data_IF_683019040678
#
_entry.id   IF_683019040678
#
_cell.length_a   1.000
_cell.length_b   1.000
_cell.length_c   1.000
_cell.angle_alpha   90.00
_cell.angle_beta   90.00
_cell.angle_gamma   90.00
#
_symmetry.space_group_name_H-M   'P 1'
#
loop_
_entity.id
_entity.type
_entity.pdbx_description
1 polymer ?
#
# COMPACT_ATOMS: atom_id res chain seq x y z
N UNK A 1 -4.22 30.11 11.35
CA UNK A 1 -3.97 28.63 12.05
C UNK A 1 -2.90 27.94 12.57
N UNK A 2 -3.41 27.22 13.62
CA UNK A 2 -1.35 27.46 14.49
C UNK A 2 -1.08 26.25 14.38
N UNK A 3 0.73 26.44 14.88
CA UNK A 3 1.89 25.63 14.35
C UNK A 3 1.24 24.11 14.89
N UNK A 4 0.71 24.20 16.16
CA UNK A 4 0.68 23.05 16.45
C UNK A 4 -0.73 22.27 16.24
N UNK A 5 -1.41 23.18 15.41
CA UNK A 5 -2.33 22.22 14.30
C UNK A 5 -1.57 21.15 13.06
N UNK A 6 -0.52 22.04 12.26
CA UNK A 6 0.25 21.72 11.58
C UNK A 6 0.90 20.25 12.04
N UNK A 7 1.63 20.49 13.22
CA UNK A 7 2.04 19.33 13.52
C UNK A 7 1.56 17.68 14.22
N UNK A 8 0.27 18.24 14.45
CA UNK A 8 -0.77 17.46 14.40
C UNK A 8 -1.10 16.81 14.03
N UNK A 9 -1.41 17.10 12.97
CA UNK A 9 -2.02 16.63 11.41
C UNK A 9 -1.08 16.07 10.25
N UNK A 10 0.40 16.32 10.58
CA UNK A 10 1.41 15.92 9.84
C UNK A 10 1.92 14.77 10.90
N UNK A 11 1.88 13.94 12.16
CA UNK A 11 1.99 13.16 12.43
C UNK A 11 0.58 12.07 12.79
N UNK A 12 -0.34 12.36 12.63
CA UNK A 12 -1.22 11.53 11.83
C UNK A 12 -1.79 11.52 10.62
N UNK A 13 -1.33 11.79 9.29
CA UNK A 13 -0.99 11.10 8.43
C UNK A 13 -0.32 10.42 7.94
N UNK A 14 0.66 10.33 8.46
CA UNK A 14 2.03 9.74 8.48
C UNK A 14 1.70 8.78 9.23
N UNK A 15 1.21 8.42 10.20
CA UNK A 15 0.62 7.85 11.25
C UNK A 15 -0.22 6.58 10.09
N UNK A 16 -1.28 7.52 9.68
CA UNK A 16 -1.98 6.42 8.72
C UNK A 16 -1.68 5.89 7.56
N UNK A 17 -0.59 6.24 6.79
CA UNK A 17 -0.25 5.57 5.52
C UNK A 17 1.12 5.00 5.60
N UNK A 18 1.82 4.91 7.52
CA UNK A 18 2.63 3.97 7.64
C UNK A 18 1.79 2.74 7.97
N UNK A 19 0.25 2.56 8.44
CA UNK A 19 -0.34 1.93 9.34
C UNK A 19 -1.15 1.25 7.68
N UNK A 20 -1.30 1.93 6.65
CA UNK A 20 -1.52 0.88 5.50
C UNK A 20 -0.63 0.92 5.02
N UNK A 21 0.37 0.80 4.86
CA UNK A 21 1.45 -0.46 4.39
C UNK A 21 1.73 -1.42 5.14
N UNK A 22 2.28 -1.19 6.67
CA UNK A 22 1.77 -2.38 7.14
C UNK A 22 1.17 -3.40 7.01
N UNK A 23 -0.61 -2.60 7.04
CA UNK A 23 -1.34 -4.01 7.14
C UNK A 23 -1.42 -4.28 5.32
N UNK A 24 -1.45 -3.41 4.38
CA UNK A 24 -0.67 -4.10 3.01
C UNK A 24 0.30 -5.58 3.14
N UNK A 25 1.00 -5.28 3.70
CA UNK A 25 2.39 -6.25 4.00
C UNK A 25 1.97 -7.09 4.78
N UNK A 26 1.32 -6.99 5.95
CA UNK A 26 0.72 -8.50 6.28
C UNK A 26 -0.30 -9.32 5.59
N UNK A 27 -1.15 -8.21 4.95
CA UNK A 27 -2.00 -9.30 3.90
C UNK A 27 -1.30 -9.92 3.15
N UNK A 28 -0.26 -9.38 2.76
CA UNK A 28 0.26 -10.35 1.30
C UNK A 28 1.46 -11.32 2.00
N UNK A 29 1.57 -11.05 3.16
CA UNK A 29 2.37 -12.65 4.01
C UNK A 29 1.29 -13.37 4.17
N UNK A 30 -0.14 -12.85 4.81
CA UNK A 30 -1.03 -14.14 5.10
C UNK A 30 -1.42 -14.81 3.87
N UNK A 31 -1.58 -14.23 2.39
CA UNK A 31 -1.59 -14.56 1.43
C UNK A 31 -0.62 -15.69 0.74
N UNK A 32 0.55 -15.40 0.68
CA UNK A 32 1.77 -16.25 0.59
C UNK A 32 1.58 -17.24 1.56
N UNK A 33 1.62 -17.42 2.95
CA UNK A 33 1.27 -18.48 3.50
C UNK A 33 0.10 -19.42 3.26
N UNK A 34 -0.97 -18.35 2.85
CA UNK A 34 -2.09 -19.58 2.41
C UNK A 34 -2.02 -20.20 0.93
N UNK A 35 -0.68 -19.54 0.35
CA UNK A 35 -0.46 -20.21 -1.06
C UNK A 35 0.76 -21.06 -0.89
N UNK A 36 1.06 -21.46 0.18
CA UNK A 36 2.33 -22.53 0.38
C UNK A 36 3.60 -22.11 -0.62
N UNK A 37 3.32 -20.35 -0.01
CA UNK A 37 5.12 -20.48 -0.77
C UNK A 37 5.10 -20.37 -2.00
N UNK A 38 4.37 -20.52 -2.52
CA UNK A 38 4.82 -20.96 -4.82
C UNK A 38 4.83 -19.55 -5.42
N UNK A 39 4.78 -17.92 -4.90
CA UNK A 39 4.75 -16.70 -5.00
C UNK A 39 6.37 -16.51 -4.38
N UNK A 40 7.10 -16.57 -4.99
CA UNK A 40 8.31 -16.30 -4.21
C UNK A 40 8.99 -14.74 -4.21
N UNK A 41 7.61 -13.90 -5.15
CA UNK A 41 7.85 -12.18 -5.74
C UNK A 41 7.27 -11.62 -5.24
N UNK A 42 5.89 -12.29 -4.49
CA UNK A 42 5.12 -11.81 -3.13
C UNK A 42 5.81 -11.63 -1.93
N UNK A 43 7.08 -12.43 -1.41
CA UNK A 43 8.03 -12.48 -0.70
C UNK A 43 8.66 -10.98 -0.62
N UNK A 44 9.43 -10.31 -1.49
CA UNK A 44 9.78 -9.18 -1.90
C UNK A 44 9.01 -7.75 -1.39
N UNK A 45 7.85 -8.24 -2.39
CA UNK A 45 6.55 -6.92 -2.31
C UNK A 45 6.25 -6.78 -1.02
N UNK A 46 6.07 -7.94 -0.23
CA UNK A 46 5.89 -7.91 1.47
C UNK A 46 6.33 -7.01 2.18
N UNK A 47 7.98 -7.58 2.54
CA UNK A 47 8.95 -7.07 2.76
C UNK A 47 9.54 -5.49 2.65
N UNK A 48 9.00 -4.70 1.21
CA UNK A 48 8.70 -3.82 0.90
C UNK A 48 7.61 -2.95 1.28
N UNK A 49 7.02 -3.15 1.44
CA UNK A 49 5.67 -2.35 2.29
C UNK A 49 5.97 -2.29 3.59
N UNK A 50 6.56 -3.24 4.09
CA UNK A 50 6.65 -3.07 5.90
C UNK A 50 8.28 -2.65 5.98
N UNK A 51 8.76 -2.37 5.39
CA UNK A 51 10.08 -0.93 5.25
C UNK A 51 9.89 0.14 5.03
N UNK A 52 8.68 0.31 4.27
CA UNK A 52 8.09 1.51 3.69
C UNK A 52 7.18 2.38 4.95
N UNK A 53 6.59 1.30 5.41
CA UNK A 53 5.79 1.62 6.86
C UNK A 53 6.64 2.01 8.04
N UNK A 54 7.63 0.71 7.75
CA UNK A 54 8.49 1.81 9.62
C UNK A 54 9.41 3.29 9.04
N UNK A 55 9.57 3.42 7.30
CA UNK A 55 10.76 4.50 6.93
C UNK A 55 9.52 5.53 6.90
N UNK A 56 8.34 5.87 6.87
CA UNK A 56 7.40 6.53 7.11
C UNK A 56 7.48 6.99 8.47
N UNK A 57 6.69 5.79 9.69
CA UNK A 57 6.61 6.07 10.58
C UNK A 57 8.34 6.96 11.60
N UNK A 58 9.39 6.87 11.02
CA UNK A 58 10.52 7.18 11.40
C UNK A 58 10.63 8.79 10.39
N UNK A 59 9.63 8.94 9.20
CA UNK A 59 10.01 10.42 8.29
C UNK A 59 11.78 10.00 7.63
N UNK A 60 11.96 8.96 7.39
CA UNK A 60 13.00 8.60 6.59
C UNK A 60 13.10 9.60 5.38
N UNK A 61 14.03 10.12 4.66
CA UNK A 61 13.83 10.64 3.59
C UNK A 61 13.88 9.25 1.67
N UNK A 62 14.50 7.72 2.51
CA UNK A 62 14.84 7.02 1.82
C UNK A 62 13.31 6.72 1.52
N UNK A 63 12.45 6.72 2.73
CA UNK A 63 10.76 6.13 1.79
C UNK A 63 10.16 6.69 1.32
N UNK A 64 10.57 8.15 1.01
CA UNK A 64 9.99 8.62 -0.76
C UNK A 64 10.45 7.85 -1.62
N UNK A 65 10.96 7.58 -1.65
CA UNK A 65 11.57 6.76 -2.86
C UNK A 65 10.98 5.35 -2.88
N UNK A 66 10.98 4.20 -1.85
CA UNK A 66 10.75 3.48 -1.58
C UNK A 66 8.87 3.41 -1.91
N UNK A 67 8.18 4.59 -1.56
CA UNK A 67 6.61 5.14 -1.66
C UNK A 67 6.47 4.81 -3.25
N UNK A 68 7.38 5.49 -4.16
CA UNK A 68 6.91 5.77 -5.41
C UNK A 68 7.58 4.18 -6.13
N UNK A 69 8.42 3.45 -5.46
CA UNK A 69 9.29 2.50 -6.52
C UNK A 69 7.43 1.63 -6.10
N UNK A 70 7.20 1.42 -4.64
CA UNK A 70 5.85 0.55 -4.43
C UNK A 70 4.41 0.81 -5.14
N UNK A 71 4.46 2.64 -5.13
CA UNK A 71 3.64 2.56 -6.03
C UNK A 71 3.19 2.31 -7.75
N UNK A 72 4.30 2.03 -8.35
CA UNK A 72 4.58 1.81 -9.66
C UNK A 72 4.08 -0.08 -9.64
N UNK A 73 5.19 -0.86 -8.45
CA UNK A 73 4.87 -1.68 -8.24
C UNK A 73 3.17 -2.63 -7.76
N UNK A 74 3.24 -1.95 -7.00
CA UNK A 74 1.61 -2.22 -6.27
C UNK A 74 0.56 -2.01 -7.29
N UNK A 75 0.70 -0.57 -7.78
CA UNK A 75 -0.04 -0.83 -8.90
C UNK A 75 -0.38 -1.72 -10.05
N UNK A 76 0.96 -2.03 -10.38
CA UNK A 76 0.99 -3.08 -11.28
C UNK A 76 0.20 -4.43 -10.79
N UNK A 77 1.01 -4.69 -9.73
CA UNK A 77 -0.15 -5.90 -8.88
C UNK A 77 -1.30 -6.22 -8.63
N UNK A 78 -1.75 -4.92 -8.05
CA UNK A 78 -3.30 -4.72 -7.96
C UNK A 78 -4.04 -4.86 -9.33
N UNK A 79 -3.37 -4.37 -10.29
CA UNK A 79 -4.44 -4.07 -12.07
C UNK A 79 -4.33 -5.37 -12.33
N UNK A 80 -3.42 -6.09 -12.72
CA UNK A 80 -3.13 -7.62 -13.28
C UNK A 80 -3.68 -8.58 -12.60
N UNK A 81 -4.01 -8.49 -10.87
CA UNK A 81 -4.93 -9.26 -10.28
C UNK A 81 -6.21 -8.93 -10.16
N UNK A 82 -6.42 -7.31 -10.61
CA UNK A 82 -7.58 -6.92 -10.65
C UNK A 82 -8.37 -7.50 -12.40
N UNK A 83 -7.52 -7.24 -12.97
CA UNK A 83 -7.75 -7.91 -14.45
C UNK A 83 -8.09 -9.53 -14.68
N UNK A 84 -6.89 -10.34 -13.98
CA UNK A 84 -6.91 -11.75 -14.23
C UNK A 84 -8.41 -12.32 -13.69
N UNK A 85 -8.58 -11.18 -11.90
CA UNK A 85 -10.29 -11.86 -11.29
C UNK A 85 -11.27 -11.52 -12.80
N UNK A 86 -11.38 -10.34 -13.41
CA UNK A 86 -12.76 -10.13 -14.20
C UNK A 86 -12.82 -10.83 -15.24
N UNK A 87 -11.25 -11.68 -15.99
CA UNK A 87 -11.39 -11.99 -17.16
C UNK A 87 -11.94 -13.80 -16.51
N UNK A 88 -11.73 -14.76 -15.64
CA UNK A 88 -11.98 -15.43 -14.59
C UNK A 88 -13.56 -15.62 -14.37
N UNK A 89 -13.97 -14.11 -13.66
CA UNK A 89 -15.21 -14.16 -13.18
C UNK A 89 -15.56 -13.33 -13.49
N UNK A 90 -17.15 -13.08 -14.06
CA UNK A 90 -17.40 -11.37 -13.94
C UNK A 90 -17.99 -10.56 -12.44
N UNK A 91 -17.63 -9.12 -12.36
CA UNK A 91 -17.49 -8.84 -11.39
C UNK A 91 -18.44 -8.82 -10.22
N UNK A 92 -19.27 -9.59 -9.84
CA UNK A 92 -20.52 -9.33 -9.61
C UNK A 92 -20.73 -10.93 -9.59
N UNK A 93 -20.12 -11.83 -9.78
CA UNK A 93 -20.77 -13.41 -9.87
C UNK A 93 -20.63 -14.37 -8.67
N UNK A 94 -19.97 -13.85 -7.76
CA UNK A 94 -20.09 -13.99 -6.39
C UNK A 94 -19.20 -12.84 -5.17
N UNK A 95 -19.63 -13.22 -3.78
CA UNK A 95 -19.63 -12.56 -2.73
C UNK A 95 -18.23 -11.77 -2.78
N UNK A 96 -17.39 -13.30 -2.96
CA UNK A 96 -15.79 -13.63 -2.60
C UNK A 96 -14.91 -12.38 -3.98
N UNK A 97 -15.39 -12.54 -4.88
CA UNK A 97 -14.98 -12.62 -6.16
C UNK A 97 -15.06 -10.29 -6.33
N UNK A 98 -16.25 -9.93 -5.27
CA UNK A 98 -16.44 -8.71 -6.09
C UNK A 98 -16.20 -8.32 -4.57
N UNK A 99 -15.97 -9.01 -3.98
CA UNK A 99 -14.84 -8.07 -2.05
C UNK A 99 -13.79 -7.92 -2.67
N UNK A 100 -12.91 -9.36 -2.92
CA UNK A 100 -11.27 -8.90 -3.81
C UNK A 100 -11.33 -7.54 -4.84
N UNK A 101 -12.11 -7.54 -5.72
CA UNK A 101 -12.24 -6.90 -6.75
C UNK A 101 -12.00 -5.25 -6.21
N UNK A 102 -13.19 -5.20 -4.85
CA UNK A 102 -13.04 -3.81 -4.06
C UNK A 102 -11.75 -3.34 -3.60
N UNK A 103 -11.99 -4.36 -3.24
CA UNK A 103 -10.13 -4.37 -2.22
C UNK A 103 -9.43 -4.10 -3.08
N UNK A 104 -8.71 -4.23 -3.99
CA UNK A 104 -7.70 -4.19 -4.93
C UNK A 104 -8.02 -2.76 -5.57
N UNK A 105 -9.18 -2.22 -5.90
CA UNK A 105 -9.66 -0.96 -5.84
C UNK A 105 -9.23 0.15 -5.00
N UNK A 106 -9.76 -0.38 -3.50
CA UNK A 106 -9.43 0.55 -2.47
C UNK A 106 -7.83 0.26 -2.24
N UNK A 107 -6.89 -0.52 -2.60
CA UNK A 107 -5.59 -0.62 -2.48
C UNK A 107 -4.71 0.34 -3.61
N UNK A 108 -5.34 0.54 -4.64
CA UNK A 108 -4.52 1.26 -5.68
C UNK A 108 -4.89 2.76 -5.50
N UNK A 109 -6.53 2.91 -4.83
CA UNK A 109 -6.45 4.37 -3.98
C UNK A 109 -5.30 4.47 -3.07
N UNK A 110 -5.49 3.55 -2.01
CA UNK A 110 -4.99 3.92 -1.11
C UNK A 110 -2.68 4.05 -1.62
N UNK A 111 -2.70 3.48 -2.60
CA UNK A 111 -1.53 4.03 -2.89
C UNK A 111 -1.32 4.89 -3.76
N UNK A 112 -1.88 5.62 -4.43
CA UNK A 112 -2.02 6.73 -5.01
C UNK A 112 -2.69 7.89 -3.88
N UNK A 113 -3.02 7.30 -2.84
CA UNK A 113 -3.14 8.79 -1.88
C UNK A 113 -1.45 8.90 -1.13
N UNK A 114 -1.29 7.89 -0.82
CA UNK A 114 0.17 7.85 -0.35
C UNK A 114 1.25 8.79 -0.64
N UNK A 115 0.94 8.37 -1.90
CA UNK A 115 2.15 8.98 -3.41
C UNK A 115 2.02 10.06 -2.99
N UNK A 116 0.59 10.68 -3.20
CA UNK A 116 0.48 12.28 -3.11
C UNK A 116 0.87 12.87 -1.74
N UNK A 117 0.28 12.10 -0.95
CA UNK A 117 0.53 13.13 0.50
C UNK A 117 2.26 12.87 0.60
N UNK A 118 2.79 11.91 0.36
CA UNK A 118 4.34 11.63 0.70
C UNK A 118 4.91 12.40 -0.28
N UNK A 119 4.46 12.81 -1.55
CA UNK A 119 5.31 13.65 -2.43
C UNK A 119 4.93 14.83 -2.28
N UNK A 120 3.98 15.78 -1.56
CA UNK A 120 3.87 16.88 -1.06
C UNK A 120 4.54 17.37 0.45
N UNK A 121 4.90 15.82 1.31
CA UNK A 121 5.24 16.48 2.42
C UNK A 121 6.77 16.14 2.37
N UNK A 122 7.56 15.79 1.29
CA UNK A 122 9.19 15.02 1.07
C UNK A 122 9.83 16.10 1.48
N UNK A 123 9.45 17.44 1.57
CA UNK A 123 10.81 18.51 2.36
C UNK A 123 10.67 18.21 4.00
N UNK A 124 9.75 17.26 4.86
CA UNK A 124 9.39 16.97 5.97
C UNK A 124 10.80 15.78 6.63
N UNK A 125 10.80 14.89 5.68
CA UNK A 125 11.80 13.70 5.55
C UNK A 125 13.04 14.16 5.73
N UNK A 126 13.68 13.29 6.68
CA UNK A 126 14.85 13.67 7.40
C UNK A 126 15.92 12.44 6.79
#
# INVERSE_FOLDING_TARGET
MTLKSKLKVESLGVAVFSIFYAIVGVAIISMLALSNFTIPHMVVLAFLNLITAYGLFKMKKWAVLLTIVLFFLGTTFGATTLYGSIMIEPFFSSIETSLLNLTLIAYMIGLFAALIYVAAKRENFQ
#
